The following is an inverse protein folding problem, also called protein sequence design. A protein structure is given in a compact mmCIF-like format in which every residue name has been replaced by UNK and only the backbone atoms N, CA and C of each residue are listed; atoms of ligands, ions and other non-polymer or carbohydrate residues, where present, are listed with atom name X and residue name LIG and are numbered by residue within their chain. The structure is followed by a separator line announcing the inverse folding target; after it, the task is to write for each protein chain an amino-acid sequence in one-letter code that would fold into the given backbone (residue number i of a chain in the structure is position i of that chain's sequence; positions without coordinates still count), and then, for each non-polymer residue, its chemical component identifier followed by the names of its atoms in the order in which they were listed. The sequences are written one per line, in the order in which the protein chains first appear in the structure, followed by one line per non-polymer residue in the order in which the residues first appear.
data_IF_866665898170
#
_entry.id   IF_866665898170
#
_cell.length_a   1.000
_cell.length_b   1.000
_cell.length_c   1.000
_cell.angle_alpha   90.00
_cell.angle_beta   90.00
_cell.angle_gamma   90.00
#
_symmetry.space_group_name_H-M   'P 1'
#
loop_
_entity.id
_entity.type
_entity.pdbx_description
1 polymer ?
#
# COMPACT_ATOMS: atom_id res chain seq x y z
N UNK A 1 -9.62 -20.35 -10.68
CA UNK A 1 -10.16 -19.31 -9.52
C UNK A 1 -9.95 -17.98 -10.40
N UNK A 2 -8.83 -17.85 -10.71
CA UNK A 2 -8.15 -16.23 -11.17
C UNK A 2 -8.38 -16.36 -12.73
N UNK A 3 -8.12 -17.22 -13.30
CA UNK A 3 -8.54 -17.84 -15.45
C UNK A 3 -9.56 -16.74 -16.17
N UNK A 4 -9.10 -15.64 -16.93
CA UNK A 4 -10.40 -14.80 -16.87
C UNK A 4 -10.68 -13.87 -16.08
N UNK A 5 -10.69 -13.41 -14.89
CA UNK A 5 -10.99 -12.63 -14.29
C UNK A 5 -9.72 -11.38 -14.52
N UNK A 6 -10.91 -10.57 -14.78
CA UNK A 6 -10.38 -8.96 -14.69
C UNK A 6 -10.01 -8.62 -13.80
N UNK A 7 -8.88 -8.14 -13.31
CA UNK A 7 -8.10 -7.55 -12.06
C UNK A 7 -7.61 -6.21 -12.77
N UNK A 8 -7.84 -4.78 -11.94
CA UNK A 8 -7.48 -3.72 -11.80
C UNK A 8 -6.48 -3.73 -10.40
N UNK A 9 -4.90 -3.74 -10.69
CA UNK A 9 -3.93 -3.27 -9.88
C UNK A 9 -4.01 -1.90 -10.01
N UNK A 10 -4.47 -1.34 -9.16
CA UNK A 10 -3.94 0.31 -9.17
C UNK A 10 -2.67 0.58 -8.40
N UNK A 11 -1.73 1.58 -8.62
CA UNK A 11 -0.09 0.73 -8.45
C UNK A 11 0.48 0.20 -8.94
N UNK A 12 -0.10 -0.80 -10.14
CA UNK A 12 0.17 -1.85 -10.57
C UNK A 12 1.45 -1.49 -11.83
N UNK A 13 2.49 -0.12 -11.51
CA UNK A 13 3.59 -0.27 -12.36
C UNK A 13 4.82 -0.09 -11.22
N UNK A 14 4.72 0.17 -9.87
CA UNK A 14 4.97 0.34 -8.90
C UNK A 14 6.05 -1.44 -8.36
N UNK A 15 6.56 -0.80 -7.35
CA UNK A 15 6.87 -2.00 -7.08
C UNK A 15 6.26 -3.21 -6.18
N UNK A 16 5.53 -3.18 -5.39
CA UNK A 16 4.77 -4.75 -5.04
C UNK A 16 3.82 -4.67 -6.31
N UNK A 17 2.87 -4.04 -7.07
CA UNK A 17 1.98 -4.16 -8.40
C UNK A 17 2.42 -4.92 -9.04
N UNK A 18 3.99 -4.39 -9.81
CA UNK A 18 4.27 -5.24 -10.71
C UNK A 18 4.61 -7.08 -10.26
N UNK A 19 4.56 -6.84 -8.89
CA UNK A 19 4.95 -8.29 -8.39
C UNK A 19 3.92 -9.21 -8.97
N UNK A 20 2.65 -8.20 -8.23
CA UNK A 20 1.45 -8.68 -8.46
C UNK A 20 0.73 -8.91 -9.80
N UNK A 21 0.84 -8.24 -10.10
CA UNK A 21 0.59 -8.00 -11.76
C UNK A 21 1.40 -9.04 -12.70
N UNK A 22 2.02 -9.58 -12.40
CA UNK A 22 3.15 -10.85 -12.64
C UNK A 22 2.94 -12.29 -12.45
N UNK A 23 2.34 -12.04 -11.30
CA UNK A 23 2.05 -13.19 -10.29
C UNK A 23 0.98 -13.39 -10.83
N UNK A 24 -0.62 -12.37 -11.49
CA UNK A 24 -2.19 -12.74 -11.83
C UNK A 24 -1.61 -13.41 -13.16
N UNK A 25 -0.81 -12.67 -13.94
CA UNK A 25 -1.01 -13.38 -15.56
C UNK A 25 -0.25 -14.57 -15.55
N UNK A 26 0.31 -15.32 -14.62
CA UNK A 26 0.99 -16.53 -14.09
C UNK A 26 -0.53 -17.45 -13.50
N UNK A 27 -1.22 -16.92 -13.53
CA UNK A 27 -2.54 -18.07 -12.93
C UNK A 27 -3.84 -17.44 -13.97
N UNK A 28 -3.30 -16.93 -15.48
CA UNK A 28 -4.17 -17.14 -16.38
C UNK A 28 -4.97 -15.66 -16.42
N UNK A 29 -5.10 -14.91 -15.50
CA UNK A 29 -5.97 -14.03 -14.86
C UNK A 29 -5.56 -12.90 -15.92
N UNK A 30 -6.19 -11.56 -16.20
CA UNK A 30 -6.45 -10.21 -17.11
C UNK A 30 -6.15 -9.41 -16.17
N UNK A 31 -5.17 -9.07 -16.10
CA UNK A 31 -4.70 -8.01 -15.17
C UNK A 31 -4.38 -6.68 -15.67
N UNK A 32 -4.89 -5.47 -15.31
CA UNK A 32 -4.69 -4.16 -16.14
C UNK A 32 -3.93 -3.29 -14.59
N UNK A 33 -2.43 -3.48 -15.16
CA UNK A 33 -1.85 -2.46 -14.62
C UNK A 33 -1.46 -0.88 -14.50
N UNK A 34 -2.09 0.04 -13.45
CA UNK A 34 -2.13 1.23 -13.46
C UNK A 34 -1.41 1.91 -12.76
N UNK A 35 -1.10 2.58 -12.98
CA UNK A 35 0.50 3.99 -12.14
C UNK A 35 -0.40 5.48 -12.27
N UNK A 36 0.52 6.83 -12.19
CA UNK A 36 -0.01 7.77 -12.16
C UNK A 36 0.02 8.56 -13.52
N UNK A 37 0.67 8.02 -14.41
CA UNK A 37 0.56 8.19 -15.51
C UNK A 37 -0.86 8.04 -16.56
N UNK A 38 -1.31 7.34 -16.10
CA UNK A 38 -3.08 7.00 -16.40
C UNK A 38 -4.08 7.42 -15.69
N UNK A 39 -3.99 7.71 -14.30
CA UNK A 39 -4.70 8.40 -13.95
C UNK A 39 -4.45 9.15 -12.39
N UNK A 40 -4.76 9.94 -12.04
CA UNK A 40 -4.30 10.76 -10.62
C UNK A 40 -5.49 10.09 -9.56
N UNK A 41 -5.36 9.26 -9.13
CA UNK A 41 -6.06 8.22 -8.09
C UNK A 41 -6.50 9.44 -6.98
N UNK A 42 -6.00 11.01 -6.79
CA UNK A 42 -6.39 11.93 -5.85
C UNK A 42 -7.62 12.48 -6.21
N UNK A 43 -8.02 12.37 -7.60
CA UNK A 43 -9.03 13.07 -8.40
C UNK A 43 -10.03 11.94 -8.51
N UNK A 44 -11.06 12.40 -8.04
CA UNK A 44 -12.95 11.17 -7.88
C UNK A 44 -13.08 11.03 -9.20
N UNK A 45 -12.82 12.04 -10.09
CA UNK A 45 -13.35 11.80 -11.41
C UNK A 45 -12.73 11.33 -12.30
N UNK A 46 -11.39 11.39 -12.13
CA UNK A 46 -10.02 10.70 -12.76
C UNK A 46 -10.18 8.92 -12.64
N UNK A 47 -10.59 9.18 -11.16
CA UNK A 47 -10.59 7.83 -10.76
C UNK A 47 -11.89 6.92 -11.16
N UNK A 48 -13.22 7.53 -11.05
CA UNK A 48 -14.51 6.73 -11.49
C UNK A 48 -14.13 6.57 -13.17
N UNK A 49 -13.57 7.24 -13.85
CA UNK A 49 -13.48 6.74 -15.23
C UNK A 49 -12.96 5.74 -15.64
N UNK A 50 -11.63 6.09 -14.77
CA UNK A 50 -11.15 4.79 -15.16
C UNK A 50 -11.51 3.53 -15.13
N UNK A 51 -12.44 3.48 -13.17
CA UNK A 51 -13.30 2.10 -13.20
C UNK A 51 -13.94 1.56 -14.13
N UNK A 52 -14.55 2.85 -14.85
CA UNK A 52 -15.64 2.85 -15.32
C UNK A 52 -15.65 1.89 -16.82
N UNK A 53 -13.92 2.58 -17.68
CA UNK A 53 -13.52 2.41 -18.62
C UNK A 53 -12.69 0.84 -18.26
N UNK A 54 -12.12 0.66 -17.38
CA UNK A 54 -11.44 -1.28 -17.12
C UNK A 54 -12.80 -2.45 -16.82
N UNK A 55 -14.14 -1.51 -15.72
CA UNK A 55 -14.88 -2.70 -15.34
C UNK A 55 -13.89 -3.46 -14.72
N UNK A 56 -13.50 -4.03 -13.70
CA UNK A 56 -12.89 -5.31 -12.98
C UNK A 56 -13.63 -5.38 -12.01
N UNK A 57 -13.49 -7.20 -12.10
CA UNK A 57 -14.60 -8.23 -11.10
C UNK A 57 -13.47 -7.90 -9.88
N UNK A 58 -12.39 -7.88 -9.62
CA UNK A 58 -11.23 -7.51 -8.71
C UNK A 58 -10.24 -6.58 -9.10
N UNK A 59 -10.52 -5.83 -7.79
CA UNK A 59 -9.67 -4.66 -7.30
C UNK A 59 -8.14 -4.83 -6.39
N UNK A 60 -7.21 -4.90 -6.88
CA UNK A 60 -5.87 -5.03 -5.78
C UNK A 60 -5.35 -3.54 -5.85
N UNK A 61 -5.60 -2.92 -5.00
CA UNK A 61 -5.19 -1.76 -4.73
C UNK A 61 -3.81 -1.62 -4.11
N UNK A 62 -2.86 -1.22 -4.58
CA UNK A 62 -1.33 -0.98 -4.05
C UNK A 62 -0.80 0.51 -4.19
N UNK A 63 -1.88 1.40 -5.18
CA UNK A 63 -1.18 2.78 -5.23
C UNK A 63 -1.29 3.54 -3.51
N UNK A 64 -0.37 4.06 -3.88
CA UNK A 64 0.57 5.19 -2.24
C UNK A 64 1.13 6.11 -2.88
N UNK A 65 0.91 7.36 -1.90
CA UNK A 65 1.64 8.82 -2.15
C UNK A 65 2.42 7.99 -0.98
N UNK A 66 3.81 8.16 -1.01
CA UNK A 66 4.78 7.86 0.10
C UNK A 66 6.37 7.37 -0.53
N UNK A 67 7.24 7.40 0.04
CA UNK A 67 9.02 6.99 0.19
C UNK A 67 8.63 6.75 1.73
N UNK A 68 10.43 6.11 1.82
CA UNK A 68 10.77 5.92 3.15
C UNK A 68 10.35 6.82 4.08
N UNK A 69 10.66 6.74 5.53
CA UNK A 69 11.13 7.38 6.76
C UNK A 69 11.18 8.92 6.81
N UNK A 70 12.41 8.89 6.05
CA UNK A 70 12.71 10.42 5.82
C UNK A 70 11.60 11.24 4.73
N UNK A 71 11.01 10.56 4.32
CA UNK A 71 10.07 11.59 2.79
C UNK A 71 8.80 11.45 3.64
N UNK A 72 8.44 10.85 4.34
CA UNK A 72 6.67 10.64 5.55
C UNK A 72 6.97 12.01 6.84
N UNK A 73 8.62 11.96 7.06
CA UNK A 73 8.99 13.25 8.40
C UNK A 73 8.36 14.62 7.72
N UNK A 74 9.00 15.00 6.56
CA UNK A 74 9.07 15.96 5.28
C UNK A 74 7.81 16.23 5.00
N UNK A 75 7.39 15.32 4.15
CA UNK A 75 5.39 15.61 4.11
C UNK A 75 4.52 14.98 4.35
N UNK A 76 4.38 15.25 6.12
CA UNK A 76 2.99 14.63 6.83
C UNK A 76 2.04 14.76 5.89
N UNK A 77 1.58 16.35 6.26
CA UNK A 77 0.24 16.45 4.90
C UNK A 77 -0.12 15.53 3.60
N UNK A 78 1.02 15.76 2.63
CA UNK A 78 0.50 15.09 1.78
C UNK A 78 0.62 13.35 2.06
N UNK A 79 1.37 12.77 2.82
CA UNK A 79 1.46 11.29 3.46
C UNK A 79 0.26 11.11 3.91
N UNK A 80 -0.42 11.67 4.32
CA UNK A 80 -2.14 11.82 5.42
C UNK A 80 -3.44 12.19 3.74
N UNK A 81 -3.37 13.07 3.69
CA UNK A 81 -4.01 13.89 3.04
C UNK A 81 -4.72 12.90 1.34
N UNK A 82 -3.06 13.02 0.94
CA UNK A 82 -3.45 12.57 -0.35
C UNK A 82 -3.63 10.86 -0.56
N UNK A 83 -2.77 9.94 0.51
CA UNK A 83 -3.09 8.96 0.60
C UNK A 83 -4.87 8.35 1.04
N UNK A 84 -5.36 9.42 1.96
CA UNK A 84 -6.58 9.42 2.20
C UNK A 84 -7.54 9.44 0.88
N UNK A 85 -7.43 10.52 0.19
CA UNK A 85 -7.59 10.89 -0.71
C UNK A 85 -7.86 9.70 -1.92
N UNK A 86 -6.73 8.94 -2.38
CA UNK A 86 -6.34 7.87 -3.04
C UNK A 86 -6.75 6.63 -2.72
N UNK A 87 -7.14 6.14 -1.42
CA UNK A 87 -7.94 5.16 -0.74
C UNK A 87 -9.11 5.21 -0.71
N UNK A 88 -10.10 6.71 -0.42
CA UNK A 88 -11.39 6.90 -0.56
C UNK A 88 -11.87 6.39 -2.32
N UNK A 89 -11.34 7.44 -2.84
CA UNK A 89 -11.60 7.29 -4.51
C UNK A 89 -11.63 5.93 -4.91
N UNK A 90 -10.63 5.08 -4.47
CA UNK A 90 -10.49 3.84 -5.03
C UNK A 90 -11.82 2.67 -4.81
N UNK A 91 -11.88 2.88 -3.33
CA UNK A 91 -13.06 1.95 -2.91
C UNK A 91 -14.28 2.15 -3.25
N UNK A 92 -14.57 3.94 -3.19
CA UNK A 92 -15.48 4.17 -3.65
C UNK A 92 -15.78 3.97 -5.30
N UNK A 93 -15.24 4.04 -6.20
CA UNK A 93 -14.96 3.56 -7.66
C UNK A 93 -15.22 2.15 -7.82
N UNK A 94 -14.34 1.34 -7.11
CA UNK A 94 -14.80 0.02 -6.84
C UNK A 94 -16.07 -0.53 -7.03
N UNK A 95 -16.42 0.17 -5.71
CA UNK A 95 -18.28 0.15 -5.30
C UNK A 95 -19.36 0.25 -6.94
N UNK A 96 -18.88 1.48 -7.14
CA UNK A 96 -19.50 2.27 -7.90
C UNK A 96 -19.46 1.57 -9.55
N UNK A 97 -18.30 0.83 -9.87
CA UNK A 97 -18.52 0.08 -10.97
C UNK A 97 -18.89 -1.22 -10.80
N UNK A 98 -19.33 -1.59 -9.99
CA UNK A 98 -19.72 -3.55 -9.47
C UNK A 98 -18.63 -4.10 -9.49
N UNK A 99 -17.23 -4.13 -8.88
CA UNK A 99 -16.71 -5.18 -8.45
C UNK A 99 -17.07 -5.56 -7.26
N UNK A 100 -16.83 -7.36 -7.23
CA UNK A 100 -16.50 -8.58 -6.69
C UNK A 100 -16.38 -8.13 -5.19
N UNK A 101 -14.92 -7.42 -5.59
CA UNK A 101 -14.07 -7.71 -4.76
C UNK A 101 -12.89 -6.80 -4.49
N UNK A 102 -12.48 -5.69 -3.22
CA UNK A 102 -11.91 -4.82 -2.95
C UNK A 102 -10.46 -5.44 -2.41
N UNK A 103 -9.52 -5.62 -2.81
CA UNK A 103 -8.28 -6.29 -1.73
C UNK A 103 -7.07 -5.23 -1.11
N UNK A 104 -7.02 -4.41 -0.48
CA UNK A 104 -6.07 -3.46 -0.38
C UNK A 104 -5.24 -3.49 0.90
N UNK A 105 -4.11 -3.23 -0.15
CA UNK A 105 -2.39 -3.50 0.64
C UNK A 105 -2.82 -2.31 2.25
N UNK A 106 -2.71 -2.67 3.45
CA UNK A 106 -2.61 -1.86 4.32
C UNK A 106 -0.84 -1.98 4.59
N UNK A 107 -0.74 -1.68 5.88
CA UNK A 107 0.50 -1.75 6.61
C UNK A 107 0.50 -1.96 8.18
N UNK A 108 1.72 -2.47 8.28
CA UNK A 108 2.24 -2.72 9.92
C UNK A 108 2.29 -1.23 10.34
N UNK A 109 2.33 -0.28 9.91
CA UNK A 109 2.35 0.94 10.24
C UNK A 109 1.18 1.50 10.78
N UNK A 110 -0.13 1.05 10.53
CA UNK A 110 -1.26 1.07 11.13
C UNK A 110 -1.24 0.59 12.48
N UNK A 111 -0.29 -0.27 13.46
CA UNK A 111 -0.41 -0.52 14.56
C UNK A 111 -0.28 0.32 15.79
N UNK A 112 -0.24 0.68 16.83
CA UNK A 112 0.16 1.16 18.00
C UNK A 112 1.68 1.62 17.81
N UNK A 113 2.37 2.47 18.34
CA UNK A 113 3.98 2.51 18.41
C UNK A 113 3.97 1.49 18.96
N UNK A 114 3.23 0.89 20.06
CA UNK A 114 4.01 -0.13 21.00
C UNK A 114 2.84 -1.21 21.11
N UNK A 115 2.75 -2.02 20.23
CA UNK A 115 1.72 -2.84 20.51
C UNK A 115 2.16 -4.46 21.39
N UNK A 116 0.96 -5.17 22.18
CA UNK A 116 1.92 -6.18 22.51
C UNK A 116 2.96 -7.22 20.99
N UNK A 117 3.23 -7.89 21.41
CA UNK A 117 3.99 -8.74 20.45
C UNK A 117 3.96 -9.79 21.11
N UNK A 118 3.28 -11.07 19.92
CA UNK A 118 3.26 -10.84 18.60
C UNK A 118 2.01 -9.77 17.94
N UNK A 119 2.07 -9.48 17.38
CA UNK A 119 0.82 -8.34 16.91
C UNK A 119 -0.54 -9.25 15.77
N UNK A 120 -1.33 -8.93 16.50
CA UNK A 120 -2.93 -9.09 16.23
C UNK A 120 -3.35 -7.96 15.89
N UNK A 121 -4.36 -8.66 14.93
CA UNK A 121 -4.91 -7.70 14.01
C UNK A 121 -5.77 -6.54 14.58
N UNK A 122 -6.47 -7.24 15.80
CA UNK A 122 -7.47 -6.29 16.62
C UNK A 122 -6.67 -5.44 17.22
N UNK A 123 -5.49 -5.27 17.10
CA UNK A 123 -3.94 -4.77 18.06
C UNK A 123 -4.48 -2.95 17.22
N UNK A 124 -4.40 -3.25 16.13
CA UNK A 124 -4.52 -1.72 15.31
C UNK A 124 -4.94 -0.98 15.76
N UNK A 125 -6.23 -1.07 16.16
CA UNK A 125 -7.24 0.18 17.01
C UNK A 125 -6.43 0.54 18.60
N UNK A 126 -5.76 0.14 18.92
CA UNK A 126 -5.54 0.10 20.52
C UNK A 126 -4.34 1.40 21.09
N UNK A 127 -4.39 2.31 19.89
CA UNK A 127 -3.96 3.84 20.05
C UNK A 127 -3.49 4.48 18.97
N UNK A 128 -2.79 5.43 19.11
CA UNK A 128 -2.06 6.05 17.77
C UNK A 128 -1.03 5.22 17.24
N UNK A 129 -0.81 5.40 16.05
CA UNK A 129 0.45 4.61 15.36
C UNK A 129 2.32 5.80 15.78
N UNK A 130 2.74 5.30 15.24
CA UNK A 130 4.67 6.03 15.11
C UNK A 130 4.17 7.45 14.80
N UNK A 131 4.25 8.98 15.19
CA UNK A 131 4.01 9.45 15.11
C UNK A 131 4.71 10.26 13.60
N UNK A 132 5.76 9.63 13.35
CA UNK A 132 6.11 10.13 12.38
C UNK A 132 5.16 9.49 10.53
N UNK A 133 5.18 8.16 10.95
CA UNK A 133 3.78 7.10 9.96
C UNK A 133 2.71 7.98 10.30
N UNK A 134 2.12 8.50 11.22
CA UNK A 134 0.68 8.84 12.02
C UNK A 134 -0.10 9.54 10.60
N UNK A 135 -0.31 10.19 9.89
CA UNK A 135 -0.62 10.49 8.81
C UNK A 135 -1.35 9.34 7.95
N UNK A 136 0.30 8.54 6.94
CA UNK A 136 0.05 7.53 6.67
C UNK A 136 -0.79 6.58 7.30
N UNK A 137 -0.48 6.30 8.22
CA UNK A 137 -1.27 5.37 8.74
C UNK A 137 -2.86 5.79 9.21
N UNK A 138 -3.03 6.25 9.86
CA UNK A 138 -4.48 7.08 9.57
C UNK A 138 -5.28 7.00 8.22
N UNK A 139 -4.80 7.18 7.06
CA UNK A 139 -5.03 7.10 6.14
C UNK A 139 -5.53 5.56 5.82
N UNK A 140 -4.46 4.43 5.86
CA UNK A 140 -4.95 3.34 5.51
C UNK A 140 -5.70 2.40 6.90
N UNK A 141 -5.68 3.16 8.01
CA UNK A 141 -7.10 2.98 8.86
C UNK A 141 -8.78 3.33 8.37
N UNK A 142 -8.33 4.58 7.92
CA UNK A 142 -9.78 4.96 7.14
C UNK A 142 -9.92 4.34 6.02
N UNK A 143 -9.42 3.61 5.63
CA UNK A 143 -9.81 3.07 4.15
C UNK A 143 -10.42 1.82 4.86
N UNK A 144 -9.03 0.61 5.57
CA UNK A 144 -10.07 -0.29 5.98
C UNK A 144 -10.93 -0.11 7.18
N UNK A 145 -11.57 0.61 7.63
CA UNK A 145 -12.65 1.09 8.33
C UNK A 145 -13.99 1.40 7.53
N UNK A 146 -13.75 1.75 6.30
CA UNK A 146 -14.63 2.38 5.73
C UNK A 146 -15.13 1.08 4.21
N UNK A 147 -13.78 0.08 4.05
CA UNK A 147 -14.49 -1.16 3.37
C UNK A 147 -14.88 -1.85 4.69
N UNK A 148 -15.08 -1.97 6.03
CA UNK A 148 -15.51 -2.56 7.03
C UNK A 148 -17.04 -1.87 6.56
N UNK A 149 -17.31 -0.60 6.24
CA UNK A 149 -18.97 -0.24 6.18
C UNK A 149 -19.70 -0.39 5.06
N UNK A 150 -18.71 -0.14 3.93
CA UNK A 150 -19.34 -0.50 2.35
C UNK A 150 -19.85 -2.26 2.78
N UNK A 151 -18.85 -3.37 3.28
CA UNK A 151 -18.87 -4.80 3.56
C UNK A 151 -20.33 -4.83 4.44
N UNK A 152 -20.86 -4.07 5.66
CA UNK A 152 -21.97 -4.23 5.86
C UNK A 152 -23.10 -3.44 5.70
N UNK A 153 -22.86 -2.17 5.03
CA UNK A 153 -23.93 -1.52 4.53
C UNK A 153 -24.56 -2.12 3.02
N UNK A 154 -23.44 -2.29 2.32
CA UNK A 154 -23.88 -2.77 0.72
C UNK A 154 -23.77 -4.29 0.14
N UNK A 155 -22.74 -5.04 1.32
CA UNK A 155 -22.08 -6.25 1.40
C UNK A 155 -21.53 -6.31 0.26
N UNK A 156 -20.24 -5.60 0.21
CA UNK A 156 -19.25 -5.11 -1.33
C UNK A 156 -18.42 -5.60 -0.33
N UNK A 157 -17.28 -7.11 -0.81
CA UNK A 157 -16.75 -7.96 -0.49
C UNK A 157 -14.65 -6.89 -0.26
N UNK A 158 -14.73 -6.76 0.89
CA UNK A 158 -13.36 -5.90 1.24
C UNK A 158 -12.59 -7.34 1.84
N UNK A 159 -11.55 -6.89 1.41
CA UNK A 159 -9.95 -7.52 2.46
C UNK A 159 -8.77 -6.88 2.26
N UNK A 160 -8.29 -6.53 3.40
CA UNK A 160 -7.14 -5.99 3.65
C UNK A 160 -5.93 -6.63 3.83
N UNK A 161 -4.46 -6.34 3.06
CA UNK A 161 -3.15 -6.90 3.18
C UNK A 161 -2.62 -6.67 4.51
N UNK A 162 -2.64 -6.85 5.71
CA UNK A 162 -1.42 -5.84 6.58
C UNK A 162 -0.11 -6.21 5.88
N UNK A 163 0.85 -5.51 5.40
CA UNK A 163 2.14 -5.99 4.72
C UNK A 163 3.29 -5.47 6.06
N UNK A 164 4.18 -6.11 6.47
CA UNK A 164 5.46 -5.98 6.67
C UNK A 164 6.20 -4.87 5.60
N UNK A 165 7.31 -4.52 6.43
CA UNK A 165 8.50 -4.08 5.00
C UNK A 165 8.60 -4.94 4.33
N UNK A 166 8.35 -4.15 3.11
CA UNK A 166 8.82 -5.09 1.65
C UNK A 166 10.70 -5.31 1.05
N UNK A 167 11.25 -5.83 0.57
CA UNK A 167 12.31 -5.80 -0.15
C UNK A 167 12.13 -6.38 -1.31
N UNK A 168 12.67 -6.31 -2.09
CA UNK A 168 13.17 -7.11 -3.13
C UNK A 168 13.25 -6.37 -4.67
N UNK A 169 13.69 -7.28 -5.75
CA UNK A 169 13.96 -6.62 -7.08
C UNK A 169 13.10 -6.06 -7.38
N UNK A 170 13.36 -4.44 -8.00
CA UNK A 170 12.51 -3.67 -8.30
C UNK A 170 12.05 -2.55 -7.47
N UNK A 171 12.38 -2.69 -6.10
CA UNK A 171 12.32 -2.00 -5.08
C UNK A 171 13.38 -0.46 -5.48
N UNK A 172 12.22 0.51 -4.64
CA UNK A 172 13.05 2.33 -4.62
C UNK A 172 14.31 2.00 -4.20
N UNK A 173 15.54 2.39 -5.36
CA UNK A 173 16.84 2.71 -4.30
C UNK A 173 17.44 3.94 -4.44
N UNK A 174 16.86 4.81 -4.56
CA UNK A 174 16.72 6.63 -4.23
C UNK A 174 17.07 6.35 -2.38
N UNK A 175 18.36 6.85 -2.55
CA UNK A 175 18.27 7.55 -0.39
C UNK A 175 17.28 8.05 0.00
N UNK A 176 17.04 8.76 -0.74
CA UNK A 176 16.02 9.81 0.22
C UNK A 176 14.69 8.82 0.12
N UNK A 177 14.44 7.88 -0.82
CA UNK A 177 12.91 7.17 -0.89
C UNK A 177 13.21 5.74 -0.39
N UNK A 178 14.44 4.57 -0.40
CA UNK A 178 14.40 3.89 -0.01
C UNK A 178 14.03 3.17 1.43
N UNK A 179 13.52 2.26 1.49
CA UNK A 179 13.70 1.03 2.43
C UNK A 179 14.60 1.21 3.35
N UNK A 180 14.65 0.77 4.13
CA UNK A 180 15.79 0.40 4.98
C UNK A 180 16.10 -0.86 4.46
N UNK A 181 16.29 -1.71 3.81
CA UNK A 181 17.17 -2.91 3.34
C UNK A 181 17.35 -2.42 1.88
N UNK A 182 16.91 -1.89 1.55
CA UNK A 182 17.40 -1.07 -0.12
C UNK A 182 18.14 -0.41 -0.08
N UNK A 183 18.26 0.60 1.53
CA UNK A 183 19.39 1.49 1.73
C UNK A 183 20.44 0.96 1.72
N UNK A 184 20.40 0.17 3.28
CA UNK A 184 21.48 -0.61 3.20
C UNK A 184 22.43 -1.40 2.71
N UNK A 185 21.42 -2.05 1.66
CA UNK A 185 22.15 -3.15 0.52
C UNK A 185 23.12 -1.70 -0.55
N UNK A 186 22.66 -0.72 -0.87
CA UNK A 186 22.96 0.27 -1.36
C UNK A 186 24.68 1.29 -0.60
N UNK A 187 24.00 1.50 0.39
CA UNK A 187 25.13 1.92 1.29
C UNK A 187 26.36 0.61 1.37
N UNK A 188 26.13 -0.33 1.41
CA UNK A 188 27.06 -1.58 1.48
C UNK A 188 27.85 -1.68 0.33
N UNK A 189 26.93 -1.48 -1.15
CA UNK A 189 28.40 -1.37 -2.09
C UNK A 189 28.57 -0.10 -2.52
N UNK A 190 28.36 1.25 -1.64
CA UNK A 190 29.33 2.42 -2.08
C UNK A 190 29.95 2.83 -1.07
N UNK A 191 30.13 1.98 0.03
CA UNK A 191 30.78 2.01 1.32
C UNK A 191 31.63 0.72 1.81
N UNK A 192 32.48 -0.33 1.22
CA UNK A 192 32.53 -1.40 1.13
C UNK A 192 33.82 -1.65 2.60
N UNK A 193 34.57 -0.70 3.23
CA UNK A 193 35.05 -1.26 4.03
C UNK A 193 34.26 -0.59 5.43
N UNK A 194 33.08 -0.20 5.37
CA UNK A 194 32.69 0.88 6.97
C UNK A 194 31.32 1.01 6.75
N UNK A 195 30.08 0.25 7.19
CA UNK A 195 29.19 0.85 7.16
C UNK A 195 28.46 1.31 9.26
N UNK A 196 28.06 2.62 8.57
CA UNK A 196 27.42 3.34 9.68
C UNK A 196 25.94 3.25 9.87
N UNK A 197 25.79 2.15 11.00
CA UNK A 197 24.40 2.11 11.09
C UNK A 197 23.97 2.96 12.25
N UNK A 198 22.16 3.64 12.01
CA UNK A 198 21.76 4.32 13.05
C UNK A 198 21.38 3.89 14.60
N UNK A 199 21.52 4.19 15.07
CA UNK A 199 20.99 3.36 16.47
C UNK A 199 22.04 2.07 17.38
N UNK A 200 21.15 1.53 18.16
CA UNK A 200 21.83 0.26 18.93
C UNK A 200 22.37 -0.92 18.51
N UNK A 201 22.00 -1.01 16.74
CA UNK A 201 21.53 -2.49 16.04
C UNK A 201 20.71 -3.51 17.25
N UNK A 202 20.10 -3.14 18.08
CA UNK A 202 19.07 -4.30 18.83
C UNK A 202 17.76 -4.09 18.21
N UNK A 203 17.44 -3.30 17.30
CA UNK A 203 15.92 -3.53 17.05
C UNK A 203 15.55 -4.55 15.93
N UNK A 204 14.48 -5.12 15.67
CA UNK A 204 14.70 -6.70 15.30
C UNK A 204 13.23 -6.06 14.02
N UNK A 205 12.81 -6.42 12.91
CA UNK A 205 12.24 -6.28 12.25
C UNK A 205 11.43 -7.41 11.01
N UNK A 206 10.57 -7.69 10.85
CA UNK A 206 10.11 -8.77 10.06
C UNK A 206 10.49 -7.90 8.31
N UNK A 207 10.70 -8.80 8.11
CA UNK A 207 10.77 -8.40 6.27
C UNK A 207 10.17 -9.17 5.19
N UNK A 208 9.47 -9.01 4.58
CA UNK A 208 8.92 -10.02 2.94
C UNK A 208 9.25 -9.56 1.43
#
# INVERSE_FOLDING_TARGET
MWSGTRVLVTGGRGFLGSHIVQKLRALDADPVAVGSVDADLTDSDQTQRLFDEVRPSVVVHCAVQGGGIGWMKDHPVESGRDNARININALDAAHRCGADLFIGASSTCCYPRTPPVPFREEDIWNGYPEPTNGPYAQSKRLMMDLGRAYSDQHGFNCAFAVLGNLYGPGDDLDPARAHVVSALIMRCLDQPDELVVWGTGRATREHL
#
